data_IF_029435177219
#
_entry.id   IF_029435177219
#
_cell.length_a   1.000
_cell.length_b   1.000
_cell.length_c   1.000
_cell.angle_alpha   90.00
_cell.angle_beta   90.00
_cell.angle_gamma   90.00
#
_symmetry.space_group_name_H-M   'P 1'
#
loop_
_entity.id
_entity.type
_entity.pdbx_description
1 polymer ?
#
# COMPACT_ATOMS: atom_id res chain seq x y z
N UNK A 1 -5.11 -24.56 -15.23
CA UNK A 1 -5.19 -23.32 -15.33
C UNK A 1 -5.51 -22.37 -15.53
N UNK A 2 -7.31 -22.05 -16.00
CA UNK A 2 -7.90 -21.03 -15.99
C UNK A 2 -8.40 -21.01 -13.98
N UNK A 3 -9.14 -22.01 -13.96
CA UNK A 3 -9.90 -22.36 -12.36
C UNK A 3 -8.68 -21.54 -11.10
N UNK A 4 -7.27 -21.90 -11.18
CA UNK A 4 -6.53 -21.58 -10.47
C UNK A 4 -6.35 -19.70 -10.34
N UNK A 5 -6.15 -19.12 -11.21
CA UNK A 5 -6.26 -17.94 -11.56
C UNK A 5 -7.40 -17.22 -11.18
N UNK A 6 -8.74 -17.20 -11.86
CA UNK A 6 -9.65 -17.32 -11.19
C UNK A 6 -9.48 -16.91 -9.48
N UNK A 7 -9.36 -18.77 -8.76
CA UNK A 7 -9.02 -18.33 -7.47
C UNK A 7 -8.31 -17.26 -6.72
N UNK A 8 -7.05 -17.37 -7.39
CA UNK A 8 -5.91 -16.30 -7.14
C UNK A 8 -6.77 -15.01 -7.58
N UNK A 9 -7.35 -14.54 -8.49
CA UNK A 9 -7.71 -13.16 -8.60
C UNK A 9 -9.02 -12.79 -7.29
N UNK A 10 -9.72 -13.81 -6.83
CA UNK A 10 -10.75 -13.88 -5.89
C UNK A 10 -10.26 -13.66 -4.55
N UNK A 11 -8.96 -14.81 -4.10
CA UNK A 11 -8.23 -14.51 -3.03
C UNK A 11 -7.85 -12.95 -2.80
N UNK A 12 -7.17 -12.63 -4.27
CA UNK A 12 -6.44 -10.98 -4.14
C UNK A 12 -8.01 -10.02 -3.64
N UNK A 13 -9.06 -10.37 -4.57
CA UNK A 13 -10.37 -9.27 -3.88
C UNK A 13 -10.59 -9.43 -2.53
N UNK A 14 -10.70 -10.79 -2.04
CA UNK A 14 -11.20 -11.02 -0.65
C UNK A 14 -10.17 -10.55 0.48
N UNK A 15 -9.13 -10.67 0.12
CA UNK A 15 -7.84 -9.61 0.92
C UNK A 15 -8.15 -8.49 0.68
N UNK A 16 -8.25 -7.77 0.08
CA UNK A 16 -8.54 -6.28 -0.17
C UNK A 16 -9.63 -5.99 1.17
N UNK A 17 -10.73 -6.50 0.30
CA UNK A 17 -11.83 -6.20 1.12
C UNK A 17 -11.50 -6.56 2.76
N UNK A 18 -11.50 -7.42 3.56
CA UNK A 18 -11.37 -7.72 4.56
C UNK A 18 -9.91 -7.09 5.29
N UNK A 19 -8.75 -7.20 4.09
CA UNK A 19 -8.29 -6.02 4.91
C UNK A 19 -8.71 -3.69 5.43
N UNK A 20 -9.38 -3.85 3.85
CA UNK A 20 -10.36 -2.30 4.24
C UNK A 20 -10.98 -2.04 5.09
N UNK A 21 -12.18 -3.29 5.25
CA UNK A 21 -13.21 -3.71 6.55
C UNK A 21 -12.47 -3.49 7.79
N UNK A 22 -11.69 -4.32 8.20
CA UNK A 22 -10.91 -4.16 9.22
C UNK A 22 -9.81 -3.33 9.76
N UNK A 23 -9.33 -2.75 8.82
CA UNK A 23 -8.97 -1.56 8.59
C UNK A 23 -9.57 -0.31 8.94
N UNK A 24 -10.65 -0.34 8.36
CA UNK A 24 -11.79 0.89 8.45
C UNK A 24 -12.03 1.65 9.62
N UNK A 25 -12.02 2.96 10.02
CA UNK A 25 -12.38 3.28 11.21
C UNK A 25 -13.72 2.97 12.60
N UNK A 26 -14.96 2.45 11.26
CA UNK A 26 -15.86 2.18 12.17
C UNK A 26 -15.91 0.61 12.97
N UNK A 27 -15.34 -0.31 12.20
CA UNK A 27 -14.74 -1.39 12.96
C UNK A 27 -13.43 -1.28 13.75
N UNK A 28 -12.42 -0.54 13.61
CA UNK A 28 -11.86 -0.05 14.77
C UNK A 28 -12.71 0.70 16.24
N UNK A 29 -13.37 1.31 15.94
CA UNK A 29 -14.61 1.86 16.44
C UNK A 29 -14.92 1.12 17.42
N UNK A 30 -15.71 0.14 16.88
CA UNK A 30 -16.96 -1.13 17.14
C UNK A 30 -16.07 -1.91 18.10
N UNK A 31 -14.54 -2.37 17.64
CA UNK A 31 -13.53 -3.18 18.26
C UNK A 31 -12.98 -2.71 19.62
N UNK A 32 -12.70 -1.29 19.47
CA UNK A 32 -12.53 -0.19 20.76
C UNK A 32 -13.80 -0.77 21.88
N UNK A 33 -14.92 -0.08 20.98
CA UNK A 33 -16.00 -0.09 22.16
C UNK A 33 -16.54 -1.42 22.96
N UNK A 34 -16.45 -2.65 21.98
CA UNK A 34 -16.15 -3.92 22.87
C UNK A 34 -15.52 -4.88 23.75
N UNK A 35 -13.93 -4.41 23.05
CA UNK A 35 -12.82 -4.82 24.22
C UNK A 35 -12.23 -4.09 24.88
N UNK A 36 -12.84 -2.60 24.98
CA UNK A 36 -12.19 -1.61 25.98
C UNK A 36 -10.65 -1.65 25.92
N UNK A 37 -9.99 -2.08 26.85
CA UNK A 37 -8.30 -2.05 27.11
C UNK A 37 -7.88 -3.10 26.72
N UNK A 38 -8.69 -4.02 25.85
CA UNK A 38 -7.71 -5.27 24.78
C UNK A 38 -7.97 -4.85 23.71
N UNK A 39 -8.04 -3.64 23.10
CA UNK A 39 -7.90 -3.02 21.81
C UNK A 39 -6.55 -3.09 21.31
N UNK A 40 -5.49 -3.07 22.36
CA UNK A 40 -4.09 -3.36 21.98
C UNK A 40 -3.85 -4.81 21.22
N UNK A 41 -4.65 -6.19 21.45
CA UNK A 41 -4.90 -7.44 20.82
C UNK A 41 -5.35 -6.87 19.68
N UNK A 42 -6.63 -6.60 19.16
CA UNK A 42 -6.89 -5.97 17.78
C UNK A 42 -6.01 -5.70 17.07
N UNK A 43 -5.40 -4.63 17.48
CA UNK A 43 -4.12 -4.29 16.38
C UNK A 43 -2.96 -5.15 16.18
N UNK A 44 -2.84 -5.88 17.24
CA UNK A 44 -1.70 -7.12 16.31
C UNK A 44 -2.58 -7.93 16.01
N UNK A 45 -3.59 -8.76 16.35
CA UNK A 45 -4.71 -9.78 15.48
C UNK A 45 -4.72 -9.20 14.17
N UNK A 46 -5.05 -8.06 13.68
CA UNK A 46 -4.97 -7.30 12.04
C UNK A 46 -3.73 -7.57 11.74
N UNK A 47 -2.73 -6.98 12.25
CA UNK A 47 -1.58 -6.81 11.50
C UNK A 47 -1.00 -8.09 10.98
N UNK A 48 -1.13 -9.05 11.90
CA UNK A 48 -0.40 -10.63 11.78
C UNK A 48 -1.99 -11.28 10.76
N UNK A 49 -2.90 -11.18 11.13
CA UNK A 49 -4.11 -11.67 9.91
C UNK A 49 -3.55 -11.11 8.43
N UNK A 50 -3.16 -10.25 8.56
CA UNK A 50 -2.88 -9.24 7.17
C UNK A 50 -2.06 -10.00 6.52
N UNK A 51 -0.56 -10.16 7.00
CA UNK A 51 0.72 -10.75 7.18
C UNK A 51 1.08 -11.88 6.61
N UNK A 52 -0.21 -12.98 7.65
CA UNK A 52 -0.28 -14.76 7.40
C UNK A 52 -1.56 -14.32 6.07
N UNK A 53 -2.55 -14.00 5.76
CA UNK A 53 -3.33 -13.81 4.66
C UNK A 53 -2.51 -13.25 3.33
N UNK A 54 -1.97 -12.15 3.12
CA UNK A 54 -0.85 -11.94 2.21
C UNK A 54 0.09 -12.71 1.91
N UNK A 55 0.81 -13.36 2.72
CA UNK A 55 2.24 -14.30 2.94
C UNK A 55 1.34 -15.73 2.23
N UNK A 56 0.14 -16.24 2.34
CA UNK A 56 -0.95 -17.04 1.98
C UNK A 56 -1.54 -17.19 0.48
N UNK A 57 -1.73 -15.81 0.08
CA UNK A 57 -1.98 -15.37 -1.85
C UNK A 57 -0.12 -15.74 -2.20
N UNK A 58 0.54 -15.07 -1.73
CA UNK A 58 2.05 -14.94 -2.31
C UNK A 58 2.07 -16.56 -2.68
N UNK A 59 2.40 -17.06 -1.39
CA UNK A 59 2.77 -18.55 -1.56
C UNK A 59 1.61 -19.11 -2.52
N UNK A 60 0.45 -19.36 -2.55
CA UNK A 60 -0.61 -19.81 -4.15
C UNK A 60 0.11 -19.35 -4.86
N UNK A 61 0.10 -17.90 -5.11
CA UNK A 61 0.41 -17.68 -6.47
C UNK A 61 1.89 -18.11 -7.12
N UNK A 62 2.71 -18.31 -5.95
CA UNK A 62 4.25 -19.10 -6.97
C UNK A 62 4.06 -20.12 -6.99
N UNK A 63 2.85 -21.04 -6.78
CA UNK A 63 2.79 -22.43 -6.71
C UNK A 63 1.89 -22.48 -7.98
N UNK A 64 1.02 -21.78 -8.30
CA UNK A 64 0.40 -21.79 -10.09
C UNK A 64 1.24 -21.87 -10.82
N UNK A 65 0.69 -22.93 -11.73
CA UNK A 65 1.79 -22.72 -13.02
C UNK A 65 0.68 -21.43 -13.92
N UNK A 66 1.57 -20.63 -14.37
CA UNK A 66 1.25 -19.68 -15.12
C UNK A 66 1.70 -19.31 -16.19
N UNK A 67 1.04 -19.07 -17.43
CA UNK A 67 1.78 -18.75 -18.58
C UNK A 67 2.49 -17.20 -18.77
N UNK A 68 3.65 -17.20 -19.31
CA UNK A 68 4.48 -16.40 -19.81
C UNK A 68 3.73 -15.55 -20.95
N UNK A 69 2.99 -14.22 -20.79
CA UNK A 69 2.33 -13.40 -21.25
C UNK A 69 3.16 -12.58 -22.58
N UNK A 70 4.48 -12.47 -22.11
CA UNK A 70 5.64 -11.49 -23.09
C UNK A 70 7.01 -12.71 -23.19
N UNK A 71 7.58 -12.67 -23.95
CA UNK A 71 8.63 -12.74 -23.98
C UNK A 71 10.17 -12.07 -23.46
N UNK A 72 11.09 -12.66 -22.51
CA UNK A 72 11.78 -11.61 -21.26
C UNK A 72 12.84 -11.41 -23.13
N UNK A 73 13.45 -10.39 -22.43
CA UNK A 73 15.01 -9.62 -23.10
C UNK A 73 15.51 -9.05 -22.32
N UNK A 74 16.66 -8.40 -22.59
CA UNK A 74 17.61 -8.31 -21.55
C UNK A 74 16.88 -6.70 -21.14
N UNK A 75 16.25 -5.66 -22.84
CA UNK A 75 15.48 -4.87 -22.34
C UNK A 75 14.34 -4.78 -21.17
N UNK A 76 13.65 -5.69 -21.14
CA UNK A 76 12.24 -6.01 -20.14
C UNK A 76 12.94 -6.30 -18.69
N UNK A 77 14.13 -6.85 -18.73
CA UNK A 77 14.92 -7.52 -17.20
C UNK A 77 15.34 -6.31 -16.95
N UNK A 78 15.85 -5.21 -17.42
CA UNK A 78 16.62 -3.85 -17.10
C UNK A 78 15.63 -3.09 -16.65
N UNK A 79 14.54 -2.67 -17.26
CA UNK A 79 13.72 -2.16 -16.93
C UNK A 79 13.04 -3.04 -15.47
N UNK A 80 12.58 -3.81 -15.85
CA UNK A 80 12.19 -4.40 -14.20
C UNK A 80 13.27 -4.33 -12.95
N UNK A 81 14.22 -4.49 -13.26
CA UNK A 81 14.89 -4.22 -12.38
C UNK A 81 15.31 -2.69 -11.42
N UNK A 82 15.30 -1.53 -12.50
CA UNK A 82 15.20 -0.33 -12.29
C UNK A 82 13.95 -0.16 -11.44
N UNK A 83 12.69 -0.26 -12.18
CA UNK A 83 11.78 -0.26 -11.75
C UNK A 83 11.16 -1.08 -10.27
N UNK A 84 11.53 -1.95 -10.17
CA UNK A 84 11.67 -2.92 -9.28
C UNK A 84 12.79 -2.13 -7.83
N UNK A 85 13.85 -2.03 -8.14
CA UNK A 85 14.41 -1.52 -7.34
C UNK A 85 14.46 0.06 -6.79
N UNK A 86 13.96 0.67 -7.53
CA UNK A 86 13.44 1.75 -7.16
C UNK A 86 12.24 1.86 -6.29
N UNK A 87 11.38 1.32 -6.91
CA UNK A 87 9.94 1.35 -5.90
C UNK A 87 10.27 0.49 -4.53
N UNK A 88 11.40 -0.36 -4.32
CA UNK A 88 11.64 -1.17 -3.07
C UNK A 88 12.57 0.28 -2.41
N UNK A 89 13.65 0.74 -3.04
CA UNK A 89 14.14 2.05 -2.33
C UNK A 89 13.12 3.05 -1.48
N UNK A 90 12.30 3.75 -2.63
CA UNK A 90 11.06 4.68 -2.06
C UNK A 90 10.13 4.07 -1.09
N UNK A 91 9.99 2.63 -0.70
CA UNK A 91 9.22 2.25 0.38
C UNK A 91 9.86 1.81 1.13
N UNK A 92 11.34 1.89 1.06
CA UNK A 92 12.03 1.95 2.53
C UNK A 92 12.67 2.80 3.10
N UNK A 93 12.49 4.13 2.70
CA UNK A 93 12.39 5.62 2.81
C UNK A 93 11.38 5.98 3.21
N UNK A 94 9.75 5.83 3.05
CA UNK A 94 8.54 5.85 3.70
C UNK A 94 8.46 4.96 5.05
N UNK A 95 8.93 3.74 4.74
CA UNK A 95 9.06 2.96 6.11
C UNK A 95 9.48 3.22 6.98
N UNK A 96 10.81 3.39 6.89
CA UNK A 96 11.82 4.01 7.60
C UNK A 96 11.82 5.54 8.51
N UNK A 97 10.77 6.48 7.76
CA UNK A 97 10.09 7.83 8.12
C UNK A 97 9.34 7.17 9.08
N UNK A 98 8.23 6.22 8.70
CA UNK A 98 6.94 5.50 9.69
C UNK A 98 7.75 5.51 10.70
N UNK A 99 8.55 4.23 10.69
CA UNK A 99 9.05 3.39 11.58
C UNK A 99 9.73 4.01 12.39
N UNK A 100 10.71 5.35 12.59
CA UNK A 100 11.33 6.16 13.44
C UNK A 100 10.18 7.48 14.08
N UNK A 101 9.04 7.39 13.29
CA UNK A 101 7.70 7.93 13.86
C UNK A 101 7.01 7.39 14.87
N UNK A 102 7.16 5.80 14.58
CA UNK A 102 6.20 4.36 15.44
C UNK A 102 7.10 4.36 17.24
N UNK A 103 8.63 4.48 16.58
CA UNK A 103 9.84 3.64 17.65
C UNK A 103 9.85 4.63 18.89
N UNK A 104 9.08 5.30 19.44
CA UNK A 104 8.56 5.84 20.92
C UNK A 104 9.71 6.97 20.96
N UNK A 105 10.09 7.69 19.70
CA UNK A 105 10.91 9.15 20.68
C UNK A 105 10.00 10.36 20.48
N UNK A 106 9.00 10.15 19.43
CA UNK A 106 8.42 11.82 19.96
C UNK A 106 6.81 10.83 20.10
N UNK A 107 6.36 9.68 19.90
CA UNK A 107 4.92 9.19 20.67
C UNK A 107 4.84 9.19 21.85
N UNK A 108 5.68 9.77 22.86
CA UNK A 108 5.44 9.39 24.28
C UNK A 108 5.14 11.20 24.78
N UNK A 109 4.46 12.00 23.76
CA UNK A 109 4.26 13.43 24.32
C UNK A 109 2.92 13.65 24.05
N UNK A 110 2.52 13.68 22.73
CA UNK A 110 1.33 14.19 22.62
C UNK A 110 0.60 13.41 22.03
N UNK A 111 -0.84 13.09 22.65
CA UNK A 111 -1.94 12.22 21.97
C UNK A 111 -3.17 13.11 21.32
N UNK A 112 -2.48 14.71 21.12
CA UNK A 112 -3.21 15.59 20.30
C UNK A 112 -3.53 15.79 19.05
N UNK A 113 -4.39 16.10 18.28
CA UNK A 113 -4.10 15.73 16.48
C UNK A 113 -3.25 17.27 16.43
N UNK A 114 -2.77 16.83 15.98
CA UNK A 114 -1.83 17.96 15.35
C UNK A 114 -2.28 18.88 14.45
N UNK A 115 -2.36 20.19 14.52
CA UNK A 115 -3.45 20.96 13.90
C UNK A 115 -3.01 21.35 12.57
N UNK A 116 -1.45 21.26 12.58
CA UNK A 116 -0.87 21.83 11.09
C UNK A 116 -0.37 20.29 10.18
N UNK A 117 -0.62 20.45 9.02
CA UNK A 117 -0.21 19.49 8.17
C UNK A 117 1.38 19.61 7.98
N UNK A 118 1.63 18.73 8.48
CA UNK A 118 3.67 18.54 8.19
C UNK A 118 3.62 17.99 6.84
N UNK A 119 4.47 19.06 5.58
CA UNK A 119 4.49 18.37 4.82
C UNK A 119 6.38 18.07 4.79
N UNK A 120 7.12 17.28 4.81
CA UNK A 120 8.25 16.90 4.81
C UNK A 120 8.80 15.71 4.17
N UNK A 121 10.61 15.91 3.83
CA UNK A 121 10.74 14.79 2.76
C UNK A 121 10.11 14.57 1.67
N UNK A 122 10.09 13.36 0.71
CA UNK A 122 9.70 12.58 -0.15
C UNK A 122 8.12 13.21 -0.70
N UNK A 123 7.28 13.90 0.56
CA UNK A 123 6.02 13.55 0.34
C UNK A 123 5.82 15.26 -0.32
N UNK A 124 6.92 15.92 -0.40
CA UNK A 124 7.26 17.20 -1.17
C UNK A 124 6.98 17.16 -2.80
N UNK A 125 6.96 15.63 -3.30
CA UNK A 125 7.41 15.68 -4.57
C UNK A 125 6.24 14.93 -4.92
N UNK A 126 5.75 14.08 -4.11
CA UNK A 126 4.29 13.15 -4.78
C UNK A 126 3.46 13.05 -2.74
N UNK A 127 2.58 12.83 -3.14
CA UNK A 127 1.09 13.20 -2.11
C UNK A 127 1.41 11.81 -1.62
N UNK A 128 1.34 10.73 -2.35
CA UNK A 128 1.57 9.04 -1.96
C UNK A 128 2.90 8.36 -2.60
N UNK A 129 4.42 8.71 -1.68
CA UNK A 129 5.19 7.86 -2.35
C UNK A 129 5.51 6.73 -1.98
N UNK A 130 4.49 5.96 -0.76
CA UNK A 130 4.86 4.46 -0.65
C UNK A 130 3.39 4.08 -1.67
N UNK A 131 2.64 4.54 -1.81
CA UNK A 131 1.73 3.82 -3.34
C UNK A 131 2.35 3.91 -4.57
N UNK A 132 3.71 5.15 -4.35
CA UNK A 132 4.35 5.32 -6.19
C UNK A 132 5.48 3.88 -6.33
N UNK A 133 6.17 3.59 -4.84
CA UNK A 133 6.92 2.76 -4.76
C UNK A 133 5.94 1.20 -4.50
N UNK A 134 5.49 1.20 -4.32
CA UNK A 134 4.34 0.01 -4.01
C UNK A 134 4.16 -0.24 -6.21
N UNK A 135 3.76 0.58 -6.78
CA UNK A 135 3.42 0.65 -8.50
C UNK A 135 4.19 0.10 -8.81
N UNK A 136 5.71 0.93 -8.65
CA UNK A 136 6.95 0.85 -8.94
C UNK A 136 7.90 -1.31 -8.96
N UNK A 137 7.30 -1.48 -7.88
CA UNK A 137 7.43 -2.60 -6.90
C UNK A 137 7.08 -3.84 -7.89
N UNK A 138 5.53 -3.78 -8.19
CA UNK A 138 4.82 -5.12 -8.73
C UNK A 138 4.97 -4.67 -10.13
N UNK A 139 4.70 -3.73 -10.57
CA UNK A 139 4.83 -3.48 -12.39
C UNK A 139 6.89 -4.21 -12.36
N UNK A 140 7.46 -3.79 -11.72
CA UNK A 140 8.99 -3.61 -12.05
C UNK A 140 8.87 -5.39 -12.18
N UNK A 141 8.07 -6.45 -11.15
CA UNK A 141 8.22 -7.34 -10.87
C UNK A 141 7.82 -8.09 -12.11
N UNK A 142 7.10 -7.95 -12.78
CA UNK A 142 5.82 -8.10 -13.92
C UNK A 142 6.81 -8.28 -14.88
N UNK A 143 7.90 -7.02 -15.54
CA UNK A 143 8.69 -6.69 -16.03
C UNK A 143 9.77 -8.13 -16.34
N UNK A 144 10.26 -8.49 -14.87
CA UNK A 144 11.18 -9.85 -14.71
C UNK A 144 10.50 -10.98 -14.99
N UNK A 145 9.16 -11.04 -15.16
CA UNK A 145 8.52 -11.94 -14.93
C UNK A 145 7.04 -12.36 -15.35
N UNK A 146 7.00 -12.16 -16.67
CA UNK A 146 5.56 -11.17 -17.54
C UNK A 146 4.73 -12.36 -17.99
N UNK A 147 4.14 -12.79 -16.12
CA UNK A 147 2.94 -14.40 -16.07
C UNK A 147 1.32 -13.13 -16.04
N UNK A 148 1.02 -14.16 -16.65
CA UNK A 148 -0.91 -13.96 -16.07
C UNK A 148 -1.18 -14.08 -14.57
N UNK A 149 -0.33 -14.48 -13.67
CA UNK A 149 -0.99 -14.52 -12.35
C UNK A 149 -0.11 -13.00 -11.34
N UNK A 150 1.05 -12.52 -12.24
CA UNK A 150 1.14 -11.27 -11.62
C UNK A 150 0.59 -10.23 -12.24
N UNK A 151 0.19 -10.25 -14.08
CA UNK A 151 -0.64 -9.53 -14.23
C UNK A 151 -1.86 -9.23 -12.94
N UNK A 152 -2.40 -10.30 -12.88
CA UNK A 152 -4.01 -10.37 -12.19
C UNK A 152 -3.41 -9.91 -10.70
N UNK A 153 -2.50 -9.83 -10.22
CA UNK A 153 -1.86 -9.74 -8.85
C UNK A 153 -1.77 -7.86 -8.80
N UNK A 154 -1.05 -8.17 -9.71
CA UNK A 154 -0.80 -6.26 -10.01
C UNK A 154 -1.84 -5.19 -10.70
N UNK A 155 -3.22 -5.85 -11.22
CA UNK A 155 -4.25 -4.57 -11.84
C UNK A 155 -5.03 -4.74 -10.63
N UNK A 156 -5.67 -5.87 -9.80
CA UNK A 156 -5.85 -6.28 -8.24
C UNK A 156 -5.68 -4.89 -7.43
N UNK A 157 -4.15 -5.15 -7.02
CA UNK A 157 -3.36 -4.48 -6.37
C UNK A 157 -4.08 -2.67 -6.65
N UNK A 158 -3.48 -2.57 -8.23
CA UNK A 158 -3.29 -1.19 -8.67
C UNK A 158 -4.60 -0.62 -8.27
N UNK A 159 -6.27 -1.06 -9.13
CA UNK A 159 -7.39 -0.47 -8.50
C UNK A 159 -7.34 -0.60 -7.13
N UNK A 160 -7.07 -1.37 -6.39
CA UNK A 160 -7.45 -1.13 -4.57
C UNK A 160 -7.03 -0.14 -4.34
N UNK A 161 -5.29 0.18 -4.84
CA UNK A 161 -4.58 1.14 -4.40
C UNK A 161 -5.24 2.59 -4.47
N UNK A 162 -5.63 2.70 -5.87
CA UNK A 162 -6.49 3.90 -6.60
C UNK A 162 -7.93 3.87 -5.78
N UNK A 163 -8.57 2.84 -5.55
CA UNK A 163 -9.70 3.67 -4.58
C UNK A 163 -9.13 4.28 -3.19
N UNK A 164 -8.00 3.37 -2.48
CA UNK A 164 -7.93 3.71 -1.34
C UNK A 164 -7.11 4.98 -0.99
N UNK A 165 -6.28 5.51 -1.84
CA UNK A 165 -6.13 7.04 -2.25
C UNK A 165 -7.35 7.86 -2.05
N UNK A 166 -8.25 7.41 -2.98
CA UNK A 166 -9.01 8.58 -2.74
C UNK A 166 -10.08 8.72 -1.50
N UNK A 167 -9.95 7.63 -0.81
CA UNK A 167 -10.35 7.52 0.91
C UNK A 167 -9.90 8.45 1.53
N UNK A 168 -8.40 7.66 1.34
CA UNK A 168 -7.27 8.42 2.32
C UNK A 168 -7.37 9.88 2.23
N UNK A 169 -7.47 10.81 0.98
CA UNK A 169 -7.64 11.72 0.87
C UNK A 169 -8.38 12.69 1.19
N UNK A 170 -10.03 12.04 0.89
CA UNK A 170 -11.20 12.13 1.52
C UNK A 170 -11.04 12.74 3.11
N UNK A 171 -10.40 11.70 3.78
CA UNK A 171 -9.83 11.65 5.61
C UNK A 171 -8.55 12.98 5.93
N UNK A 172 -7.83 12.58 4.60
CA UNK A 172 -7.32 14.12 4.86
C UNK A 172 -7.89 15.28 4.64
N UNK A 173 -8.52 15.35 3.96
CA UNK A 173 -9.55 16.76 3.61
C UNK A 173 -9.93 16.63 4.54
N UNK A 174 -10.93 16.00 5.46
CA UNK A 174 -11.56 16.40 6.39
C UNK A 174 -11.40 16.73 7.55
N UNK A 175 -10.01 16.06 7.60
CA UNK A 175 -9.68 16.52 9.28
C UNK A 175 -8.10 17.55 8.94
N UNK A 176 -7.46 18.35 7.95
CA UNK A 176 -7.02 19.15 7.66
C UNK A 176 -7.26 20.54 6.90
N UNK A 177 -8.76 20.27 6.28
CA UNK A 177 -9.17 21.28 5.78
C UNK A 177 -8.96 21.84 4.49
N UNK A 178 -8.28 23.11 4.83
CA UNK A 178 -7.99 23.93 3.67
C UNK A 178 -6.60 23.70 3.51
N UNK A 179 -5.66 23.31 4.10
CA UNK A 179 -4.30 23.34 4.43
C UNK A 179 -3.64 21.82 3.58
N UNK A 180 -4.81 20.91 3.72
CA UNK A 180 -4.74 19.77 2.12
C UNK A 180 -5.19 20.38 1.56
N UNK A 181 -5.85 20.79 0.73
CA UNK A 181 -6.49 21.31 -0.42
C UNK A 181 -5.42 21.62 -1.38
N UNK A 182 -4.71 22.85 -0.43
CA UNK A 182 -3.40 23.48 -0.77
C UNK A 182 -2.53 22.79 -1.14
N UNK A 183 -2.27 21.50 -0.21
CA UNK A 183 -1.09 20.91 -0.57
C UNK A 183 -1.70 19.75 -1.81
N UNK A 184 -2.90 19.93 -2.19
CA UNK A 184 -3.02 18.67 -3.66
C UNK A 184 -2.91 19.67 -4.49
N UNK A 185 -2.95 21.12 -4.33
CA UNK A 185 -2.93 22.01 -5.78
C UNK A 185 -1.36 22.20 -6.08
N UNK A 186 -0.27 22.14 -4.93
CA UNK A 186 1.22 21.85 -5.24
C UNK A 186 1.51 20.79 -5.87
N UNK A 187 1.10 19.66 -5.13
CA UNK A 187 1.92 18.62 -5.16
C UNK A 187 0.65 17.26 -5.82
N UNK A 188 1.93 16.36 -7.21
CA UNK A 188 1.05 15.88 -7.58
C UNK A 188 0.39 14.51 -6.91
N UNK A 189 -0.23 13.52 -6.99
CA UNK A 189 -0.79 12.40 -6.36
C UNK A 189 -0.14 11.34 -6.63
N UNK A 190 0.80 10.97 -7.69
CA UNK A 190 1.80 10.07 -7.64
C UNK A 190 2.68 10.29 -8.23
N UNK A 191 2.53 10.64 -9.68
CA UNK A 191 3.93 10.84 -10.78
C UNK A 191 4.76 12.20 -9.84
N UNK A 192 5.64 12.13 -9.26
CA UNK A 192 6.75 13.28 -8.66
C UNK A 192 6.75 14.22 -10.05
N UNK A 193 7.15 15.21 -9.23
CA UNK A 193 7.00 16.26 -10.16
C UNK A 193 8.34 17.19 -9.47
N UNK A 194 9.88 17.24 -10.57
CA UNK A 194 10.74 17.70 -9.44
C UNK A 194 10.84 19.51 -9.59
N UNK A 195 10.24 20.22 -9.49
CA UNK A 195 10.76 21.86 -9.58
C UNK A 195 12.29 22.30 -8.97
#
# INVERSE_FOLDING_TARGET
MLPTHILLAFLWINYCVLHSVLASLWVKRAAQKWLGNKFRHYRLFYTVFAALSLLAIVFYQLRIDSKALLAVSVLTQMAGLILGLSGLGIMLVCIKKYFVSLSGIKSLVEEKPSTELMIAGIHRYTRHPLYLGTFLAIWGAWFLFPTLSLLISNVVITLYTLYAIQLEEAKLVAEFGDQYRKYQQSVPKLIPRFR
#
